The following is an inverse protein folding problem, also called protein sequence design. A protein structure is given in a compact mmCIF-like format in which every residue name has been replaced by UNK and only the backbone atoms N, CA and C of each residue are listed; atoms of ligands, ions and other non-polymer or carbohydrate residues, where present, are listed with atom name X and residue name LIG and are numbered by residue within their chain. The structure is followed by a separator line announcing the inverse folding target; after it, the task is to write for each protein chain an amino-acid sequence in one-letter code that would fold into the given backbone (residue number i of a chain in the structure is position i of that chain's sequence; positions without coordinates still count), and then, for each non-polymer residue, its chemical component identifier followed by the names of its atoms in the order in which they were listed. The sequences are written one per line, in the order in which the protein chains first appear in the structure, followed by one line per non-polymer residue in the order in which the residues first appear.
data_IF_597135659164
#
_entry.id   IF_597135659164
#
_cell.length_a   1.000
_cell.length_b   1.000
_cell.length_c   1.000
_cell.angle_alpha   90.00
_cell.angle_beta   90.00
_cell.angle_gamma   90.00
#
_symmetry.space_group_name_H-M   'P 1'
#
loop_
_entity.id
_entity.type
_entity.pdbx_description
1 polymer ?
#
# COMPACT_ATOMS: atom_id res chain seq x y z
N UNK A 1 24.82 24.39 52.00
CA UNK A 1 23.73 24.26 50.91
C UNK A 1 23.29 25.26 49.94
N UNK A 2 23.82 26.28 50.08
CA UNK A 2 23.07 27.72 48.79
C UNK A 2 23.82 26.64 47.35
N UNK A 3 24.67 25.96 47.08
CA UNK A 3 25.68 24.90 46.00
C UNK A 3 24.72 23.49 45.37
N UNK A 4 23.77 22.73 46.66
CA UNK A 4 22.95 22.20 46.04
C UNK A 4 21.88 22.46 45.34
N UNK A 5 21.12 23.70 45.74
CA UNK A 5 20.26 24.62 44.86
C UNK A 5 20.23 24.98 44.02
N UNK A 6 21.72 25.16 43.34
CA UNK A 6 22.06 26.06 41.89
C UNK A 6 22.40 24.64 40.87
N UNK A 7 22.00 23.42 41.09
CA UNK A 7 22.20 22.72 40.32
C UNK A 7 20.99 21.45 40.23
N UNK A 8 20.08 21.93 41.10
CA UNK A 8 18.76 21.33 40.84
C UNK A 8 17.63 22.43 39.71
N UNK A 9 18.51 23.31 39.41
CA UNK A 9 17.51 24.30 38.77
C UNK A 9 18.37 24.20 37.38
N UNK A 10 19.31 23.64 36.84
CA UNK A 10 20.01 23.13 35.62
C UNK A 10 19.31 21.91 34.68
N UNK A 11 18.91 21.17 35.75
CA UNK A 11 18.15 19.77 35.43
C UNK A 11 16.98 20.37 34.39
N UNK A 12 16.27 21.07 34.55
CA UNK A 12 15.12 21.54 34.38
C UNK A 12 14.97 21.56 32.80
N UNK A 13 16.29 22.58 32.46
CA UNK A 13 16.29 22.69 31.29
C UNK A 13 16.82 22.17 30.06
N UNK A 14 16.78 20.80 30.26
CA UNK A 14 17.45 20.09 28.95
C UNK A 14 16.45 19.66 28.39
N UNK A 15 14.66 19.26 29.22
CA UNK A 15 14.24 18.70 28.49
C UNK A 15 13.00 18.75 27.19
N UNK A 16 13.24 20.01 26.94
CA UNK A 16 11.91 20.61 26.23
C UNK A 16 12.44 20.69 25.03
N UNK A 17 13.06 19.94 24.54
CA UNK A 17 14.17 19.99 22.83
C UNK A 17 14.01 18.81 21.95
N UNK A 18 12.51 18.01 21.88
CA UNK A 18 12.42 17.04 21.38
C UNK A 18 10.50 17.79 20.54
N UNK A 19 11.38 18.94 19.65
CA UNK A 19 9.80 18.97 18.73
C UNK A 19 10.28 18.38 17.44
N UNK A 20 8.93 16.91 18.20
CA UNK A 20 9.04 16.24 16.56
C UNK A 20 8.45 17.09 15.70
N UNK A 21 9.78 16.93 14.30
CA UNK A 21 8.86 17.47 13.52
C UNK A 21 7.63 16.48 12.52
N UNK A 22 7.18 16.82 12.52
CA UNK A 22 5.84 15.46 11.86
C UNK A 22 6.15 15.99 10.27
N UNK A 23 6.41 14.41 10.25
CA UNK A 23 6.49 14.55 8.46
C UNK A 23 5.05 14.78 7.95
N UNK A 24 5.37 15.79 6.48
CA UNK A 24 3.94 16.55 6.42
C UNK A 24 2.95 15.31 5.72
N UNK A 25 3.20 14.25 5.08
CA UNK A 25 2.31 13.41 4.02
C UNK A 25 1.66 12.18 5.19
N UNK A 26 0.48 12.06 4.62
CA UNK A 26 -0.66 11.35 4.99
C UNK A 26 -0.31 10.05 4.76
N UNK A 27 -0.33 8.79 5.19
CA UNK A 27 0.28 7.50 4.61
C UNK A 27 -0.77 6.85 5.26
N UNK A 28 -1.46 5.86 4.50
CA UNK A 28 -2.50 4.84 5.53
C UNK A 28 -2.16 3.44 4.70
N UNK A 29 -2.21 2.41 5.29
CA UNK A 29 -1.84 0.86 4.78
C UNK A 29 -3.67 0.32 5.60
N UNK A 30 -4.04 -0.80 4.07
CA UNK A 30 -5.16 -1.49 4.30
C UNK A 30 -4.49 -2.71 3.94
N UNK A 31 -5.49 -3.84 3.89
CA UNK A 31 -4.98 -5.52 3.53
C UNK A 31 -6.32 -5.56 2.66
N UNK A 32 -6.00 -6.04 1.41
CA UNK A 32 -7.37 -6.19 0.67
C UNK A 32 -7.54 -7.46 0.34
N UNK A 33 -8.54 -8.73 -0.32
CA UNK A 33 -8.54 -9.65 -1.35
C UNK A 33 -8.74 -9.39 -2.21
N UNK A 34 -7.73 -9.68 -3.53
CA UNK A 34 -8.05 -9.07 -4.70
C UNK A 34 -7.60 -10.68 -6.19
N UNK A 35 -9.13 -10.86 -6.77
CA UNK A 35 -9.27 -11.88 -7.12
C UNK A 35 -8.41 -11.44 -8.71
N UNK A 36 -7.91 -12.69 -9.45
CA UNK A 36 -7.00 -12.10 -10.51
C UNK A 36 -7.19 -12.86 -11.84
N UNK A 37 -7.32 -12.69 -12.78
CA UNK A 37 -8.34 -13.79 -13.30
C UNK A 37 -7.29 -13.93 -14.31
N UNK A 38 -7.58 -15.03 -15.43
CA UNK A 38 -6.85 -16.06 -16.15
C UNK A 38 -6.00 -15.29 -17.44
N UNK A 39 -6.84 -14.23 -17.69
CA UNK A 39 -6.59 -13.34 -19.01
C UNK A 39 -5.74 -11.67 -18.64
N UNK A 40 -5.01 -11.21 -19.87
CA UNK A 40 -4.91 -9.11 -19.49
C UNK A 40 -5.69 -9.27 -20.53
N UNK A 41 -5.87 -7.95 -20.80
CA UNK A 41 -6.70 -7.24 -21.91
C UNK A 41 -5.96 -5.60 -22.40
N UNK A 42 -6.06 -5.25 -23.50
CA UNK A 42 -5.41 -4.09 -24.25
C UNK A 42 -5.71 -3.04 -22.78
N UNK A 43 -5.16 -2.70 -22.77
CA UNK A 43 -5.26 -1.43 -21.68
C UNK A 43 -3.93 -0.67 -21.65
N UNK A 44 -3.79 1.13 -22.42
CA UNK A 44 -2.62 1.74 -22.61
C UNK A 44 -1.78 1.95 -20.91
N UNK A 45 -3.18 2.17 -19.83
CA UNK A 45 -2.32 2.47 -18.27
C UNK A 45 -1.46 1.32 -17.78
N UNK A 46 -1.48 -0.10 -18.37
CA UNK A 46 -0.94 -1.39 -17.50
C UNK A 46 0.09 -1.45 -17.97
N UNK A 47 1.11 -2.06 -17.49
CA UNK A 47 2.57 -2.49 -17.84
C UNK A 47 2.58 -3.31 -18.87
N UNK A 48 3.48 -2.84 -20.14
CA UNK A 48 3.40 -3.35 -21.39
C UNK A 48 2.07 -3.28 -22.35
N UNK A 49 1.00 -2.31 -21.83
CA UNK A 49 0.24 -2.06 -22.45
C UNK A 49 -1.16 -2.91 -22.13
N UNK A 50 -0.92 -3.59 -21.36
CA UNK A 50 -2.02 -4.81 -20.63
C UNK A 50 -2.14 -4.44 -19.31
N UNK A 51 -3.84 -4.59 -18.81
CA UNK A 51 -4.09 -4.73 -17.42
C UNK A 51 -4.26 -5.91 -17.31
N UNK A 52 -4.46 -6.39 -16.13
CA UNK A 52 -5.21 -7.61 -15.26
C UNK A 52 -6.59 -7.10 -15.31
N UNK A 53 -7.46 -8.54 -15.46
CA UNK A 53 -8.82 -9.03 -15.14
C UNK A 53 -8.71 -8.98 -13.74
N UNK A 54 -9.89 -8.19 -12.86
CA UNK A 54 -9.51 -8.26 -11.19
C UNK A 54 -10.95 -8.38 -10.83
N UNK A 55 -11.14 -8.35 -9.85
CA UNK A 55 -12.33 -8.43 -8.52
C UNK A 55 -11.95 -8.32 -7.11
N UNK A 56 -12.95 -7.37 -6.99
CA UNK A 56 -12.21 -6.89 -5.11
C UNK A 56 -13.15 -7.82 -4.48
N UNK A 57 -14.41 -8.94 -4.89
CA UNK A 57 -15.28 -10.18 -4.21
C UNK A 57 -15.29 -11.39 -5.03
N UNK A 58 -15.66 -12.17 -4.53
CA UNK A 58 -15.89 -13.78 -5.24
C UNK A 58 -16.82 -13.35 -6.28
N UNK A 59 -18.23 -13.02 -5.46
CA UNK A 59 -19.16 -13.00 -5.76
C UNK A 59 -19.46 -11.78 -6.85
N UNK A 60 -18.45 -10.68 -7.34
CA UNK A 60 -18.84 -9.68 -8.06
C UNK A 60 -18.65 -10.76 -9.36
N UNK A 61 -19.84 -9.57 -10.31
CA UNK A 61 -19.98 -10.20 -11.82
C UNK A 61 -19.16 -9.57 -12.91
N UNK A 62 -18.72 -8.66 -12.24
CA UNK A 62 -18.31 -7.27 -13.59
C UNK A 62 -16.43 -7.57 -12.71
N UNK A 63 -15.71 -7.82 -14.03
CA UNK A 63 -14.31 -7.56 -14.09
C UNK A 63 -13.93 -5.60 -14.19
N UNK A 64 -13.07 -5.56 -13.33
CA UNK A 64 -12.19 -4.33 -13.54
C UNK A 64 -11.24 -4.60 -14.27
N UNK A 65 -10.67 -3.59 -15.32
CA UNK A 65 -8.93 -3.35 -15.92
C UNK A 65 -7.91 -2.92 -14.68
N UNK A 66 -7.44 -3.87 -13.89
CA UNK A 66 -6.30 -3.57 -13.20
C UNK A 66 -5.04 -3.52 -13.91
N UNK A 67 -4.48 -1.85 -13.54
CA UNK A 67 -3.76 -1.63 -14.42
C UNK A 67 -2.26 -0.86 -13.54
N UNK A 68 -2.35 -1.72 -11.98
CA UNK A 68 -1.35 -1.25 -11.02
C UNK A 68 -0.58 -2.23 -11.17
N UNK A 69 0.69 -2.23 -10.82
CA UNK A 69 1.73 -3.19 -10.68
C UNK A 69 1.51 -3.72 -9.20
N UNK A 70 1.58 -5.19 -8.68
CA UNK A 70 1.27 -5.58 -7.77
C UNK A 70 2.98 -6.23 -7.25
N UNK A 71 3.31 -4.99 -6.72
CA UNK A 71 5.02 -5.73 -6.04
C UNK A 71 5.02 -7.08 -5.77
N UNK A 72 5.93 -7.73 -6.52
CA UNK A 72 6.09 -9.71 -5.69
C UNK A 72 5.32 -10.65 -6.18
N UNK A 73 4.07 -9.96 -7.57
CA UNK A 73 3.46 -11.06 -7.88
C UNK A 73 3.48 -11.35 -9.67
N UNK A 74 3.41 -12.43 -10.27
CA UNK A 74 4.29 -13.11 -11.21
C UNK A 74 2.62 -13.79 -11.87
N UNK A 75 2.00 -12.79 -12.59
CA UNK A 75 1.17 -13.11 -13.25
C UNK A 75 1.46 -14.40 -14.77
N UNK A 76 0.58 -15.21 -14.63
CA UNK A 76 0.61 -16.61 -15.87
C UNK A 76 -0.21 -16.64 -16.15
N UNK A 77 -0.59 -16.51 -17.65
CA UNK A 77 -1.68 -17.20 -18.56
C UNK A 77 -2.39 -18.44 -18.09
N UNK A 78 -3.89 -18.05 -18.26
CA UNK A 78 -4.86 -19.59 -17.79
C UNK A 78 -4.68 -19.88 -16.51
N UNK A 79 -4.47 -18.83 -15.65
CA UNK A 79 -4.39 -19.42 -13.99
C UNK A 79 -5.38 -17.85 -13.70
N UNK A 80 -6.47 -18.63 -12.76
CA UNK A 80 -7.16 -17.42 -11.61
C UNK A 80 -6.23 -17.55 -10.43
N UNK A 81 -6.20 -16.15 -9.51
CA UNK A 81 -5.54 -16.16 -8.46
C UNK A 81 -6.64 -15.18 -7.33
N UNK A 82 -6.26 -16.01 -6.28
CA UNK A 82 -6.56 -15.19 -4.70
C UNK A 82 -5.60 -14.79 -4.23
N UNK A 83 -5.50 -13.24 -4.40
CA UNK A 83 -4.23 -12.72 -3.87
C UNK A 83 -4.61 -11.48 -2.61
N UNK A 84 -3.76 -12.00 -1.34
CA UNK A 84 -4.01 -10.95 -0.09
C UNK A 84 -2.94 -9.69 -0.81
N UNK A 85 -3.39 -8.64 -0.37
CA UNK A 85 -2.18 -7.74 -1.06
C UNK A 85 -2.63 -6.46 0.16
N UNK A 86 -1.38 -5.96 0.20
CA UNK A 86 -1.37 -4.61 0.99
C UNK A 86 -1.36 -3.30 0.28
N UNK A 87 -2.39 -2.87 0.58
CA UNK A 87 -2.37 -0.98 -0.69
C UNK A 87 -2.12 -0.03 1.17
N UNK A 88 -1.25 0.68 -0.07
CA UNK A 88 -0.73 1.71 0.86
C UNK A 88 -0.87 2.79 0.21
N UNK A 89 -1.61 4.21 0.96
CA UNK A 89 -2.14 5.48 0.12
C UNK A 89 -0.87 6.10 1.08
N UNK A 90 -0.39 7.12 0.47
CA UNK A 90 0.46 8.18 0.13
C UNK A 90 -0.32 9.70 -0.32
N UNK A 91 -0.78 10.78 0.46
CA UNK A 91 -0.55 12.09 0.04
C UNK A 91 0.34 12.91 0.62
N UNK A 92 0.48 13.54 -0.45
CA UNK A 92 1.93 14.48 -0.07
C UNK A 92 0.44 16.19 0.90
N UNK A 93 1.23 16.73 1.64
CA UNK A 93 0.24 17.85 2.33
C UNK A 93 -0.31 18.86 1.42
N UNK A 94 0.56 19.07 0.25
CA UNK A 94 0.20 20.25 -0.26
C UNK A 94 -0.30 20.01 -1.88
N UNK A 95 -0.59 18.75 -1.78
CA UNK A 95 -1.33 18.26 -3.03
C UNK A 95 -2.82 17.47 -2.75
N UNK A 96 -3.39 17.73 -3.77
CA UNK A 96 -4.74 16.69 -3.76
C UNK A 96 -4.63 15.28 -4.73
N UNK A 97 -3.61 15.04 -4.96
CA UNK A 97 -2.99 13.84 -5.40
C UNK A 97 -2.40 12.54 -4.62
N UNK A 98 -3.34 11.36 -4.60
CA UNK A 98 -3.47 10.22 -3.81
C UNK A 98 -2.51 9.00 -4.63
N UNK A 99 -1.19 8.96 -3.96
CA UNK A 99 -0.98 7.92 -4.63
C UNK A 99 -0.99 6.57 -3.82
N UNK A 100 -1.38 5.28 -4.93
CA UNK A 100 -1.41 4.05 -4.30
C UNK A 100 -0.24 3.02 -4.52
N UNK A 101 0.12 2.44 -3.35
CA UNK A 101 0.69 1.02 -4.08
C UNK A 101 0.41 0.16 -3.43
N UNK A 102 0.79 -1.47 -4.57
CA UNK A 102 0.32 -2.68 -4.18
C UNK A 102 1.20 -3.65 -4.16
N UNK A 103 1.43 -3.98 -2.73
CA UNK A 103 2.40 -5.36 -2.20
C UNK A 103 1.58 -6.51 -2.14
N UNK A 104 2.26 -7.96 -2.82
CA UNK A 104 1.63 -9.04 -2.66
C UNK A 104 2.08 -9.35 -0.92
N UNK A 105 0.88 -9.69 0.01
CA UNK A 105 1.28 -10.03 0.84
C UNK A 105 1.28 -12.10 0.90
N UNK A 106 0.58 -12.67 0.10
CA UNK A 106 0.30 -13.67 -0.25
C UNK A 106 -0.01 -14.04 -1.24
N UNK A 107 0.04 -15.41 -2.32
CA UNK A 107 -1.07 -15.99 -3.21
C UNK A 107 -1.60 -17.05 -2.13
N UNK A 108 -3.26 -16.90 -2.13
CA UNK A 108 -3.89 -17.67 -0.93
C UNK A 108 -4.17 -18.59 -2.07
N UNK A 109 -4.75 -18.94 -3.31
CA UNK A 109 -5.12 -19.79 -4.25
C UNK A 109 -4.59 -19.60 -5.65
N UNK A 110 -4.11 -20.51 -6.40
CA UNK A 110 -3.60 -20.15 -7.77
C UNK A 110 -4.37 -21.44 -8.71
N UNK A 111 -5.27 -21.07 -9.60
CA UNK A 111 -5.59 -22.70 -9.79
C UNK A 111 -6.24 -22.40 -11.64
N UNK A 112 -5.59 -23.35 -12.21
CA UNK A 112 -5.44 -23.47 -13.42
C UNK A 112 -7.16 -23.25 -13.96
N UNK A 113 -7.18 -22.37 -15.13
CA UNK A 113 -8.68 -22.73 -16.20
C UNK A 113 -8.67 -23.66 -16.91
N UNK A 114 -9.39 -24.85 -16.88
CA UNK A 114 -9.48 -25.77 -18.02
C UNK A 114 -10.17 -25.00 -19.31
#
# INVERSE_FOLDING_TARGET
MKKMFLILTLAICFAVLFSACSDGSQTSTREITLFVGPQQVDCPSGPQGKCLQAKYSADDTDWINFGDVIYGFEWEAGYEYELHVQVTESQPKNSDFIFLSFELIEVVSKTRVE
#
